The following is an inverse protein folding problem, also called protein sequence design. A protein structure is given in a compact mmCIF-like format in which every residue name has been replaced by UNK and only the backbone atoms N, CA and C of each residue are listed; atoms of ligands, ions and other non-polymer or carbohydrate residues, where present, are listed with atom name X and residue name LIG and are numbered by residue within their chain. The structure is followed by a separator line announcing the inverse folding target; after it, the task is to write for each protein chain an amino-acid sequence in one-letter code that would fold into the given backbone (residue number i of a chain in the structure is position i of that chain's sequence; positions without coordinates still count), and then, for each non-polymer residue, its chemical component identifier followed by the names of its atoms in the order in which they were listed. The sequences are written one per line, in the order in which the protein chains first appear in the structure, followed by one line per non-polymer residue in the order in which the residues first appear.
data_IF_098809328436
#
_entry.id   IF_098809328436
#
_cell.length_a   1.000
_cell.length_b   1.000
_cell.length_c   1.000
_cell.angle_alpha   90.00
_cell.angle_beta   90.00
_cell.angle_gamma   90.00
#
_symmetry.space_group_name_H-M   'P 1'
#
loop_
_entity.id
_entity.type
_entity.pdbx_description
1 polymer ?
#
# COMPACT_ATOMS: atom_id res chain seq x y z
N UNK A 1 -7.81 12.45 12.64
CA UNK A 1 -8.16 12.76 11.69
C UNK A 1 -7.25 13.30 11.10
N UNK A 2 -6.56 12.42 10.22
CA UNK A 2 -5.31 12.64 9.59
C UNK A 2 -5.74 11.41 8.05
N UNK A 3 -5.19 11.73 7.18
CA UNK A 3 -4.80 10.66 6.20
C UNK A 3 -3.51 10.57 5.65
N UNK A 4 -3.10 9.22 5.94
CA UNK A 4 -1.49 9.07 5.48
C UNK A 4 -1.24 9.10 4.04
N UNK A 5 -0.43 9.87 3.73
CA UNK A 5 -0.21 9.66 1.61
C UNK A 5 1.15 9.17 2.02
N UNK A 6 1.11 7.74 1.02
CA UNK A 6 2.93 7.13 0.59
C UNK A 6 3.57 7.54 -0.27
N UNK A 7 4.32 7.91 -0.89
CA UNK A 7 5.03 8.02 -2.03
C UNK A 7 5.18 7.09 -2.89
N UNK A 8 4.51 7.18 -4.13
CA UNK A 8 5.44 6.38 -5.17
C UNK A 8 6.85 6.63 -5.88
N UNK A 9 7.72 6.08 -5.01
CA UNK A 9 8.88 6.65 -5.49
C UNK A 9 9.80 5.66 -6.46
N UNK A 10 9.95 5.59 -7.71
CA UNK A 10 10.14 5.05 -8.63
C UNK A 10 11.61 4.21 -8.79
N UNK A 11 12.28 5.28 -7.85
CA UNK A 11 14.00 5.13 -8.48
C UNK A 11 14.42 4.42 -6.79
N UNK A 12 13.93 5.33 -5.87
CA UNK A 12 14.00 4.11 -4.65
C UNK A 12 13.24 3.32 -3.93
N UNK A 13 13.24 2.05 -3.58
CA UNK A 13 13.00 0.95 -3.12
C UNK A 13 11.84 1.51 -1.66
N UNK A 14 11.63 2.96 -1.46
CA UNK A 14 11.33 3.07 -0.01
C UNK A 14 9.63 3.81 -0.27
N UNK A 15 9.06 4.18 0.75
CA UNK A 15 8.00 4.90 0.61
C UNK A 15 8.20 5.99 1.57
N UNK A 16 7.49 7.27 1.60
CA UNK A 16 8.39 7.88 2.39
C UNK A 16 6.37 8.57 2.65
N UNK A 17 5.77 8.94 4.06
CA UNK A 17 4.96 9.13 4.73
C UNK A 17 5.20 10.42 5.23
N UNK A 18 3.52 11.13 4.44
CA UNK A 18 3.09 12.40 5.37
C UNK A 18 1.90 12.32 5.46
N UNK A 19 1.29 13.42 6.71
CA UNK A 19 0.12 13.44 6.93
C UNK A 19 -0.81 14.56 6.53
N UNK A 20 -1.60 14.98 6.42
CA UNK A 20 -2.89 15.69 5.56
C UNK A 20 -4.09 15.67 6.37
N UNK A 21 -4.38 16.91 7.12
CA UNK A 21 -5.81 16.75 7.37
C UNK A 21 -6.98 16.48 6.55
N UNK A 22 -7.66 15.34 7.19
CA UNK A 22 -9.26 15.23 6.49
C UNK A 22 -10.46 16.14 5.92
N UNK A 23 -9.60 17.66 6.36
CA UNK A 23 -10.74 18.66 6.26
C UNK A 23 -10.53 19.26 4.41
N UNK A 24 -11.71 20.07 3.89
CA UNK A 24 -10.86 20.55 2.95
C UNK A 24 -10.12 21.72 3.39
N UNK A 25 -9.24 21.92 2.33
CA UNK A 25 -8.40 23.46 2.29
C UNK A 25 -7.06 23.14 1.58
N UNK A 26 -5.71 24.17 1.71
CA UNK A 26 -4.79 24.05 1.12
C UNK A 26 -3.86 23.88 2.66
N UNK A 27 -3.08 22.42 2.37
CA UNK A 27 -2.40 21.98 3.47
C UNK A 27 -0.58 21.67 2.44
N UNK A 28 0.11 22.02 3.31
CA UNK A 28 1.74 21.58 3.28
C UNK A 28 2.12 19.86 3.92
N UNK A 29 1.58 18.87 3.24
CA UNK A 29 1.98 17.79 4.02
C UNK A 29 2.68 17.20 4.55
N UNK A 30 3.13 17.20 5.97
CA UNK A 30 3.92 17.18 6.90
C UNK A 30 4.48 15.48 7.02
N UNK A 31 5.75 15.12 7.02
CA UNK A 31 6.69 14.58 6.96
C UNK A 31 6.89 13.40 7.98
N UNK A 32 6.31 12.16 8.28
CA UNK A 32 6.51 11.58 9.63
C UNK A 32 7.55 10.52 9.54
N UNK A 33 7.90 9.96 7.86
CA UNK A 33 8.81 9.06 8.37
C UNK A 33 9.34 8.35 6.93
N UNK A 34 9.34 7.14 6.69
CA UNK A 34 10.26 6.26 5.69
C UNK A 34 9.99 4.81 6.01
N UNK A 35 9.72 4.13 4.76
CA UNK A 35 9.63 2.37 5.30
C UNK A 35 10.44 1.97 4.19
N UNK A 36 11.72 1.28 4.38
CA UNK A 36 12.12 -0.15 3.14
C UNK A 36 11.55 -0.61 3.20
N UNK A 37 10.53 -0.69 1.82
CA UNK A 37 9.92 -1.82 1.28
C UNK A 37 10.20 -2.61 0.36
N UNK A 38 11.40 -2.15 -0.29
CA UNK A 38 12.28 -3.07 -1.19
C UNK A 38 11.46 -3.24 -2.80
N UNK A 39 10.49 -2.23 -2.85
CA UNK A 39 9.47 -2.24 -4.25
C UNK A 39 8.85 -1.03 -4.13
N UNK A 40 7.74 -0.58 -5.28
CA UNK A 40 7.65 0.53 -5.75
C UNK A 40 5.81 0.56 -4.97
N UNK A 41 5.70 1.01 -3.98
CA UNK A 41 4.18 1.06 -3.61
C UNK A 41 2.76 1.83 -4.53
N UNK A 42 2.05 1.18 -4.65
CA UNK A 42 0.85 1.39 -5.80
C UNK A 42 -0.12 1.88 -5.06
N UNK A 43 0.08 1.07 -3.76
CA UNK A 43 -1.62 1.15 -3.04
C UNK A 43 -1.21 0.78 -1.25
N UNK A 44 -1.94 1.87 -0.15
CA UNK A 44 -2.09 1.76 0.83
C UNK A 44 -3.50 1.32 1.53
N UNK A 45 -3.31 0.53 2.68
CA UNK A 45 -4.45 1.02 3.79
C UNK A 45 -3.84 0.71 5.10
N UNK A 46 -4.77 1.65 5.81
CA UNK A 46 -4.38 1.29 7.47
C UNK A 46 -5.60 1.37 8.35
N UNK A 47 -5.45 0.14 9.14
CA UNK A 47 -6.31 -0.44 9.72
C UNK A 47 -6.52 -0.19 11.28
N UNK A 48 -6.51 1.39 11.90
CA UNK A 48 -5.81 1.71 13.54
C UNK A 48 -6.04 1.06 14.38
N UNK A 49 -7.71 0.24 14.39
CA UNK A 49 -8.17 -0.72 15.44
C UNK A 49 -6.82 -2.15 15.56
N UNK A 50 -6.76 -2.84 14.14
CA UNK A 50 -6.05 -3.83 14.04
C UNK A 50 -4.44 -3.28 14.34
N UNK A 51 -3.87 -2.22 14.28
CA UNK A 51 -2.96 -1.77 13.95
C UNK A 51 -1.82 -2.38 12.71
N UNK A 52 -2.60 -2.38 11.52
CA UNK A 52 -2.18 -3.16 10.32
C UNK A 52 -2.16 -2.48 9.33
N UNK A 53 -0.77 -1.97 9.23
CA UNK A 53 -0.84 -1.22 7.53
C UNK A 53 -0.46 -2.31 6.53
N UNK A 54 -1.34 -2.09 5.38
CA UNK A 54 -0.97 -3.28 4.01
C UNK A 54 -0.72 -2.00 2.89
N UNK A 55 0.16 -2.64 2.32
CA UNK A 55 0.61 -2.40 1.46
C UNK A 55 0.32 -3.24 -0.04
N UNK A 56 0.25 -2.46 -1.38
CA UNK A 56 0.32 -3.18 -2.65
C UNK A 56 1.71 -2.31 -3.34
N UNK A 57 2.63 -3.16 -4.09
CA UNK A 57 3.42 -2.83 -4.61
C UNK A 57 3.83 -3.66 -5.45
N UNK A 58 4.98 -3.35 -6.66
CA UNK A 58 5.67 -3.75 -7.63
C UNK A 58 7.02 -3.80 -7.77
N UNK A 59 7.79 -4.95 -8.00
CA UNK A 59 9.10 -4.76 -8.72
C UNK A 59 8.79 -5.19 -10.13
N UNK A 60 9.77 -4.12 -10.61
CA UNK A 60 9.57 -3.92 -12.32
C UNK A 60 8.50 -3.75 -12.81
N UNK A 61 7.37 -3.55 -12.24
CA UNK A 61 5.92 -3.96 -12.90
C UNK A 61 5.56 -4.95 -13.65
N UNK A 62 6.39 -6.10 -13.20
CA UNK A 62 6.27 -7.50 -13.72
C UNK A 62 5.40 -8.14 -12.76
N UNK A 63 6.03 -8.13 -11.53
CA UNK A 63 5.29 -8.96 -10.37
C UNK A 63 4.92 -8.32 -8.94
N UNK A 64 3.67 -8.30 -8.51
CA UNK A 64 2.56 -7.38 -7.76
C UNK A 64 2.75 -8.19 -6.24
N UNK A 65 2.84 -7.62 -5.30
CA UNK A 65 3.12 -7.81 -4.29
C UNK A 65 2.10 -7.06 -3.43
N UNK A 66 1.24 -8.23 -1.98
CA UNK A 66 0.75 -7.33 -0.76
C UNK A 66 2.38 -8.08 0.31
N UNK A 67 2.16 -6.50 0.87
CA UNK A 67 3.13 -6.85 2.44
C UNK A 67 2.21 -6.30 3.36
N UNK A 68 2.48 -6.99 4.78
CA UNK A 68 1.56 -6.54 5.89
C UNK A 68 2.77 -6.30 6.78
N UNK A 69 2.29 -5.01 7.66
CA UNK A 69 3.32 -4.50 8.35
C UNK A 69 2.25 -4.52 9.53
N UNK A 70 2.66 -5.01 10.65
CA UNK A 70 1.61 -5.59 12.11
C UNK A 70 2.27 -4.49 13.00
N UNK A 71 1.39 -3.98 14.01
CA UNK A 71 1.91 -2.72 15.11
C UNK A 71 2.18 -1.79 14.92
N UNK A 72 1.62 -1.39 13.40
CA UNK A 72 1.98 0.05 12.87
C UNK A 72 1.17 0.96 13.20
N UNK A 73 1.88 2.36 13.81
CA UNK A 73 1.83 3.35 14.41
C UNK A 73 2.30 5.02 13.57
N UNK A 74 1.52 5.89 13.82
CA UNK A 74 2.25 6.70 13.51
C UNK A 74 3.30 7.32 13.81
N UNK A 75 3.48 6.70 14.77
CA UNK A 75 5.73 6.55 15.62
C UNK A 75 6.31 5.98 14.64
N UNK A 76 6.90 6.63 13.38
CA UNK A 76 7.51 5.48 12.68
C UNK A 76 8.68 5.08 13.20
N UNK A 77 8.41 3.45 13.32
CA UNK A 77 9.75 2.65 13.60
C UNK A 77 10.57 2.33 12.39
N UNK A 78 12.09 2.24 12.54
CA UNK A 78 12.77 1.68 11.45
C UNK A 78 12.98 0.39 11.41
N UNK A 79 12.18 -1.09 12.39
CA UNK A 79 12.77 -2.14 12.29
C UNK A 79 11.00 -2.96 11.99
N UNK A 80 10.26 -2.28 11.98
CA UNK A 80 9.02 -3.12 11.64
C UNK A 80 8.84 -4.63 10.83
N UNK A 81 8.40 -5.76 11.38
CA UNK A 81 8.00 -7.14 10.80
C UNK A 81 7.16 -7.02 9.72
N UNK A 82 7.98 -7.14 8.03
CA UNK A 82 7.39 -6.68 6.85
C UNK A 82 7.03 -7.98 6.55
N UNK A 83 5.74 -8.59 6.13
CA UNK A 83 5.51 -9.70 5.51
C UNK A 83 4.89 -9.42 4.01
N UNK A 84 6.09 -10.08 3.08
CA UNK A 84 5.98 -10.27 1.47
C UNK A 84 5.04 -11.07 0.96
N UNK A 85 3.87 -10.89 0.11
CA UNK A 85 3.25 -12.02 -0.51
C UNK A 85 3.11 -11.64 -2.16
N UNK A 86 3.35 -12.37 -2.87
CA UNK A 86 3.20 -12.14 -4.11
C UNK A 86 1.92 -12.51 -4.74
N UNK A 87 1.09 -11.71 -5.34
CA UNK A 87 -0.18 -11.31 -5.75
C UNK A 87 -0.13 -12.39 -7.42
N UNK A 88 -0.78 -13.46 -6.95
CA UNK A 88 -0.71 -14.19 -8.95
C UNK A 88 -1.60 -13.76 -9.61
N UNK A 89 -1.58 -12.61 -10.17
CA UNK A 89 -2.70 -11.90 -11.07
C UNK A 89 -2.57 -11.41 -12.37
N UNK A 90 -1.12 -12.28 -12.82
CA UNK A 90 -0.56 -11.73 -14.21
C UNK A 90 -0.53 -10.22 -14.33
N UNK A 91 -0.49 -10.09 -15.80
CA UNK A 91 0.33 -9.08 -16.40
C UNK A 91 -0.81 -8.00 -16.06
N UNK A 92 -1.16 -7.20 -15.01
CA UNK A 92 -2.11 -6.09 -14.78
C UNK A 92 -1.82 -5.31 -13.52
N UNK A 93 -1.90 -4.06 -13.54
CA UNK A 93 -1.56 -3.35 -12.69
C UNK A 93 -2.14 -3.00 -11.31
N UNK A 94 -1.95 -3.66 -10.19
CA UNK A 94 -2.30 -3.64 -8.56
C UNK A 94 -2.18 -1.53 -8.23
N UNK A 95 -3.68 -1.30 -7.97
CA UNK A 95 -3.76 -0.05 -7.67
C UNK A 95 -4.37 0.29 -6.30
N UNK A 96 -5.22 -0.46 -5.93
CA UNK A 96 -5.57 -0.19 -4.35
C UNK A 96 -5.88 -1.43 -3.70
N UNK A 97 -5.70 -1.48 -2.41
CA UNK A 97 -6.26 -2.32 -1.19
C UNK A 97 -6.96 -1.69 -0.51
N UNK A 98 -7.96 -2.48 0.49
CA UNK A 98 -8.57 -2.15 1.14
C UNK A 98 -8.51 -3.51 2.52
N UNK A 99 -8.15 -3.35 3.51
CA UNK A 99 -8.09 -4.61 4.80
C UNK A 99 -9.70 -4.92 4.77
N UNK A 100 -9.90 -5.92 5.11
CA UNK A 100 -11.34 -6.50 5.38
C UNK A 100 -11.36 -6.84 7.37
N UNK A 101 -9.96 -7.75 7.24
CA UNK A 101 -9.64 -8.17 8.52
C UNK A 101 -7.81 -8.33 8.64
N UNK A 102 -7.43 -8.93 9.17
CA UNK A 102 -5.98 -9.25 9.27
C UNK A 102 -5.84 -10.34 8.59
N UNK A 103 -6.37 -11.05 7.69
CA UNK A 103 -5.96 -12.09 6.78
C UNK A 103 -6.48 -11.94 5.40
N UNK A 104 -7.35 -11.08 5.35
CA UNK A 104 -8.60 -10.77 4.42
C UNK A 104 -8.73 -9.46 3.29
N UNK A 105 -8.33 -9.25 2.24
CA UNK A 105 -8.12 -7.80 1.79
C UNK A 105 -8.92 -8.02 0.27
N UNK A 106 -9.35 -6.98 0.10
CA UNK A 106 -10.17 -6.12 -1.24
C UNK A 106 -8.60 -6.01 -1.83
N UNK A 107 -8.35 -6.10 -3.32
CA UNK A 107 -7.40 -5.51 -4.31
C UNK A 107 -8.19 -5.29 -5.58
N UNK A 108 -7.70 -3.98 -6.05
CA UNK A 108 -8.39 -3.79 -7.19
C UNK A 108 -6.98 -3.52 -8.24
N UNK A 109 -7.02 -4.05 -9.63
CA UNK A 109 -5.91 -3.92 -10.65
C UNK A 109 -7.20 -3.18 -12.00
N UNK A 110 -6.07 -2.07 -12.75
CA UNK A 110 -6.49 -1.58 -13.87
C UNK A 110 -6.90 -2.30 -15.44
N UNK A 111 -7.50 -1.96 -16.03
CA UNK A 111 -7.48 -3.01 -17.29
C UNK A 111 -6.63 -2.05 -18.17
N UNK A 112 -5.64 -3.10 -18.52
CA UNK A 112 -4.59 -2.55 -19.14
C UNK A 112 -5.08 -2.94 -20.42
N UNK A 113 -4.06 -2.47 -21.86
CA UNK A 113 -4.60 -2.59 -22.83
C UNK A 113 -4.95 -3.71 -23.85
N UNK A 114 -4.65 -4.65 -22.96
CA UNK A 114 -4.34 -6.32 -23.35
C UNK A 114 -5.32 -7.22 -22.24
N UNK A 115 -5.87 -6.89 -21.56
CA UNK A 115 -7.04 -7.40 -19.95
C UNK A 115 -8.05 -6.46 -20.35
N UNK A 116 -9.25 -7.20 -20.81
CA UNK A 116 -10.42 -6.60 -21.34
C UNK A 116 -11.85 -5.81 -19.73
N UNK A 117 -10.69 -5.96 -18.74
CA UNK A 117 -11.82 -5.68 -17.39
C UNK A 117 -10.38 -5.70 -16.10
N UNK A 118 -10.97 -3.82 -15.51
CA UNK A 118 -10.35 -3.73 -14.46
C UNK A 118 -11.15 -5.00 -13.43
N UNK A 119 -9.94 -5.21 -12.22
CA UNK A 119 -10.86 -6.46 -11.46
C UNK A 119 -10.83 -5.91 -9.92
N UNK A 120 -11.82 -6.43 -9.11
CA UNK A 120 -11.94 -6.49 -7.88
C UNK A 120 -11.84 -8.00 -7.40
N UNK A 121 -10.74 -8.01 -6.27
CA UNK A 121 -10.03 -9.41 -6.32
C UNK A 121 -10.36 -9.51 -4.54
N UNK A 122 -10.50 -10.72 -3.87
CA UNK A 122 -10.03 -10.96 -2.74
C UNK A 122 -9.15 -11.70 -2.58
N UNK A 123 -7.76 -10.98 -1.62
CA UNK A 123 -7.32 -11.64 -1.67
C UNK A 123 -6.72 -12.44 -0.25
N UNK A 124 -6.44 -13.55 0.35
CA UNK A 124 -6.25 -14.18 1.36
C UNK A 124 -5.34 -14.97 1.76
N UNK A 125 -4.25 -14.14 2.81
CA UNK A 125 -3.17 -15.46 3.54
C UNK A 125 -4.17 -16.33 4.17
#
# INVERSE_FOLDING_TARGET
NSLIVFTKNRDKKITELYLVPKQPGNYNAKKIGALNVESIVTGADYNEKLQLLVLTSTKKFTKYYLTTIKNFSLDIKQDYEMKMYEIPIGKTQVEAVKIIDNKNFWITSEDEKNSKFARLMKFSL
#
